data_IF_261204369119
#
_entry.id   IF_261204369119
#
_cell.length_a   1.000
_cell.length_b   1.000
_cell.length_c   1.000
_cell.angle_alpha   90.00
_cell.angle_beta   90.00
_cell.angle_gamma   90.00
#
_symmetry.space_group_name_H-M   'P 1'
#
loop_
_entity.id
_entity.type
_entity.pdbx_description
1 polymer ?
#
# COMPACT_ATOMS: atom_id res chain seq x y z
N UNK A 1 3.46 11.88 -5.22
CA UNK A 1 4.29 10.75 -4.50
C UNK A 1 4.46 9.63 -5.65
N UNK A 2 4.91 9.85 -6.47
CA UNK A 2 4.43 8.41 -7.36
C UNK A 2 5.57 7.42 -7.58
N UNK A 3 6.80 7.45 -6.62
CA UNK A 3 7.22 6.32 -6.32
C UNK A 3 6.37 5.23 -5.44
N UNK A 4 6.13 6.08 -4.27
CA UNK A 4 5.30 5.29 -3.38
C UNK A 4 4.16 4.55 -4.49
N UNK A 5 3.29 5.07 -4.98
CA UNK A 5 2.14 4.55 -5.73
C UNK A 5 2.49 3.30 -6.45
N UNK A 6 4.02 3.82 -7.42
CA UNK A 6 4.70 2.63 -7.76
C UNK A 6 5.26 1.43 -7.19
N UNK A 7 5.82 1.81 -5.95
CA UNK A 7 6.06 0.32 -4.64
C UNK A 7 4.96 -0.54 -4.40
N UNK A 8 3.72 0.20 -4.00
CA UNK A 8 2.58 -0.02 -3.60
C UNK A 8 1.91 -1.04 -4.67
N UNK A 9 1.74 -0.47 -5.99
CA UNK A 9 1.06 -1.01 -6.92
C UNK A 9 1.67 -1.81 -7.85
N UNK A 10 2.91 -1.20 -7.98
CA UNK A 10 3.61 -2.49 -9.08
C UNK A 10 4.88 -3.26 -8.39
N UNK A 11 5.22 -3.11 -7.44
CA UNK A 11 6.04 -3.92 -6.56
C UNK A 11 5.55 -4.49 -5.98
N UNK A 12 4.70 -4.21 -4.96
CA UNK A 12 4.07 -5.06 -3.70
C UNK A 12 2.80 -5.48 -4.32
N UNK A 13 1.91 -5.33 -5.42
CA UNK A 13 0.81 -5.80 -5.96
C UNK A 13 -0.30 -5.48 -4.81
N UNK A 14 0.22 -4.30 -4.55
CA UNK A 14 -1.23 -3.94 -3.82
C UNK A 14 -2.33 -2.45 -4.27
N UNK A 15 -3.16 -2.82 -4.39
CA UNK A 15 -4.27 -1.32 -4.92
C UNK A 15 -4.43 -0.43 -3.73
N UNK A 16 -3.43 0.41 -2.75
CA UNK A 16 -4.30 0.95 -1.65
C UNK A 16 -4.83 2.70 -2.46
N UNK A 17 -5.20 3.25 -2.04
CA UNK A 17 -5.25 4.68 -1.94
C UNK A 17 -5.00 5.17 -1.34
N UNK A 18 -3.76 6.39 -2.30
CA UNK A 18 -3.02 6.91 -2.31
C UNK A 18 -3.31 8.69 -1.35
N UNK A 19 -2.62 8.55 -0.46
CA UNK A 19 -2.78 9.28 0.69
C UNK A 19 -3.71 10.78 0.46
N UNK A 20 -2.58 11.16 -0.51
CA UNK A 20 -3.11 12.50 -1.23
C UNK A 20 -4.61 13.01 -1.82
N UNK A 21 -5.27 11.61 -1.90
CA UNK A 21 -6.96 11.93 -1.65
C UNK A 21 -7.56 12.29 -0.92
N UNK A 22 -6.97 12.71 0.50
CA UNK A 22 -7.24 12.89 1.44
C UNK A 22 -7.37 14.79 1.88
N UNK A 23 -6.32 15.40 1.22
CA UNK A 23 -5.38 16.42 1.31
C UNK A 23 -3.94 16.16 1.23
N UNK A 24 -3.07 17.09 1.56
CA UNK A 24 -1.91 17.51 1.01
C UNK A 24 -1.39 16.52 2.42
N UNK A 25 -1.69 16.86 3.34
CA UNK A 25 -1.14 16.12 4.60
C UNK A 25 -1.27 14.37 4.36
N UNK A 26 -1.84 14.07 3.22
CA UNK A 26 -1.34 12.75 3.26
C UNK A 26 -0.39 12.27 2.51
N UNK A 27 0.81 13.23 2.02
CA UNK A 27 1.23 12.94 1.23
C UNK A 27 2.46 11.80 2.42
N UNK A 28 3.07 10.89 1.64
CA UNK A 28 3.76 10.10 2.12
C UNK A 28 3.34 9.11 2.78
N UNK A 29 1.66 8.86 2.60
CA UNK A 29 0.19 7.76 3.19
C UNK A 29 -0.22 7.10 1.86
N UNK A 30 -0.49 5.83 2.42
CA UNK A 30 -1.64 5.30 2.10
C UNK A 30 -2.22 4.24 2.86
N UNK A 31 -3.83 4.36 2.13
CA UNK A 31 -4.90 3.84 2.98
C UNK A 31 -5.29 2.54 2.75
N UNK A 32 -4.59 1.58 3.37
CA UNK A 32 -5.16 0.02 4.46
C UNK A 32 -6.61 0.00 3.85
N UNK A 33 -7.59 -0.70 3.54
CA UNK A 33 -8.30 -0.85 3.81
C UNK A 33 -8.35 -2.76 4.47
N UNK A 34 -9.09 -2.79 5.81
CA UNK A 34 -9.35 -3.81 6.78
C UNK A 34 -10.20 -4.97 7.06
N UNK A 35 -11.12 -4.26 6.16
CA UNK A 35 -12.17 -4.70 6.31
C UNK A 35 -12.39 -6.09 4.79
N UNK A 36 -11.52 -7.30 5.88
CA UNK A 36 -11.13 -8.21 4.75
C UNK A 36 -10.79 -9.63 5.66
N UNK A 37 -10.74 -11.12 5.34
CA UNK A 37 -10.47 -12.20 6.04
C UNK A 37 -8.86 -11.52 6.46
N UNK A 38 -8.34 -12.36 7.44
CA UNK A 38 -6.92 -11.88 8.38
C UNK A 38 -6.11 -12.61 7.19
N UNK A 39 -6.30 -13.36 6.52
CA UNK A 39 -5.28 -14.15 5.44
C UNK A 39 -5.18 -13.05 4.46
N UNK A 40 -6.04 -12.59 3.93
CA UNK A 40 -5.88 -11.26 2.89
C UNK A 40 -4.96 -9.98 3.54
N UNK A 41 -5.14 -9.51 5.02
CA UNK A 41 -3.95 -8.42 5.38
C UNK A 41 -2.77 -9.37 5.66
N UNK A 42 -2.55 -11.01 5.68
CA UNK A 42 -1.44 -11.23 5.63
C UNK A 42 -0.62 -11.59 4.42
N UNK A 43 -1.42 -11.85 3.63
CA UNK A 43 -0.61 -11.60 2.30
C UNK A 43 -0.18 -10.66 1.74
N UNK A 44 -1.17 -9.19 2.33
CA UNK A 44 -0.76 -8.56 1.47
C UNK A 44 0.34 -7.73 2.78
N UNK A 45 0.86 -7.81 3.51
CA UNK A 45 1.80 -7.34 4.28
C UNK A 45 2.99 -8.38 4.37
N UNK A 46 2.75 -9.53 3.77
CA UNK A 46 3.87 -10.31 3.23
C UNK A 46 4.62 -9.86 1.58
N UNK A 47 3.78 -9.72 0.78
CA UNK A 47 3.65 -8.99 -0.09
C UNK A 47 4.47 -7.53 -0.31
N UNK A 48 4.11 -6.66 0.56
CA UNK A 48 5.33 -5.11 0.89
C UNK A 48 6.31 -5.60 1.60
N UNK A 49 6.80 -6.70 2.35
CA UNK A 49 7.66 -7.00 3.26
C UNK A 49 8.74 -7.16 2.13
N UNK A 50 8.11 -8.21 0.50
CA UNK A 50 9.28 -8.64 -0.43
C UNK A 50 9.09 -7.79 -0.95
N UNK A 51 8.49 -7.03 -1.22
CA UNK A 51 8.94 -5.52 -2.35
C UNK A 51 9.43 -4.71 -1.67
N UNK A 52 10.06 -4.62 -0.41
CA UNK A 52 11.19 -3.88 0.33
C UNK A 52 12.16 -4.25 0.45
N UNK A 53 12.09 -5.30 0.38
CA UNK A 53 13.14 -6.51 0.33
C UNK A 53 14.21 -7.23 -0.76
N UNK A 54 14.23 -6.13 -1.85
CA UNK A 54 13.97 -6.41 -3.21
C UNK A 54 14.53 -5.39 -4.19
#
# INVERSE_FOLDING_TARGET
QQELVDLFVNKAKLALNDGTVFGKEGEGFMRLNVGTPLSNIEKALDNLRKALNS
#
